data_IF_772847031546
#
_entry.id   IF_772847031546
#
_cell.length_a   1.000
_cell.length_b   1.000
_cell.length_c   1.000
_cell.angle_alpha   90.00
_cell.angle_beta   90.00
_cell.angle_gamma   90.00
#
_symmetry.space_group_name_H-M   'P 1'
#
loop_
_entity.id
_entity.type
_entity.pdbx_description
1 polymer ?
#
# COMPACT_ATOMS: atom_id res chain seq x y z
N UNK A 1 -40.75 -48.23 -7.64
CA UNK A 1 -42.07 -46.92 -7.35
C UNK A 1 -41.85 -47.25 -5.34
N UNK A 2 -40.56 -46.39 -4.36
CA UNK A 2 -41.42 -45.87 -3.21
C UNK A 2 -39.89 -45.63 -2.46
N UNK A 3 -39.96 -44.07 -1.89
CA UNK A 3 -39.06 -43.81 -0.92
C UNK A 3 -37.96 -43.24 -1.19
N UNK A 4 -37.44 -42.45 -1.97
CA UNK A 4 -36.22 -41.85 -2.26
C UNK A 4 -36.85 -40.14 -2.20
N UNK A 5 -37.49 -39.68 -2.81
CA UNK A 5 -37.53 -38.59 -2.95
C UNK A 5 -38.41 -36.93 -1.57
N UNK A 6 -38.53 -37.79 -0.65
CA UNK A 6 -39.45 -37.03 0.68
C UNK A 6 -37.92 -36.45 1.93
N UNK A 7 -36.94 -36.14 1.50
CA UNK A 7 -35.94 -35.50 2.31
C UNK A 7 -35.63 -34.67 2.23
N UNK A 8 -35.70 -33.85 0.89
CA UNK A 8 -34.88 -32.35 1.05
C UNK A 8 -35.28 -31.06 0.98
N UNK A 9 -36.87 -31.08 2.12
CA UNK A 9 -37.50 -30.33 1.98
C UNK A 9 -38.24 -29.64 3.22
N UNK A 10 -37.78 -29.78 4.71
CA UNK A 10 -37.94 -29.69 6.15
C UNK A 10 -36.08 -28.41 6.52
N UNK A 11 -36.02 -27.33 5.34
CA UNK A 11 -34.95 -26.80 6.02
C UNK A 11 -35.80 -25.70 6.66
N UNK A 12 -36.40 -25.83 8.21
CA UNK A 12 -37.69 -24.53 8.39
C UNK A 12 -36.60 -23.98 8.68
N UNK A 13 -36.90 -22.19 8.46
CA UNK A 13 -36.13 -21.23 8.83
C UNK A 13 -35.58 -20.95 10.38
N UNK A 14 -34.70 -21.71 10.82
CA UNK A 14 -34.47 -21.05 12.30
C UNK A 14 -34.19 -20.01 12.32
N UNK A 15 -35.15 -19.11 13.16
CA UNK A 15 -35.02 -17.54 13.48
C UNK A 15 -33.88 -17.61 13.85
N UNK A 16 -33.07 -16.24 13.36
CA UNK A 16 -31.70 -15.99 13.55
C UNK A 16 -31.02 -16.14 14.80
N UNK A 17 -31.81 -15.83 15.97
CA UNK A 17 -31.59 -16.09 17.42
C UNK A 17 -30.87 -17.00 18.39
N UNK A 18 -31.83 -18.65 17.08
CA UNK A 18 -31.67 -20.05 17.70
C UNK A 18 -30.24 -19.93 17.08
N UNK A 19 -30.39 -19.55 15.90
CA UNK A 19 -29.06 -19.95 15.07
C UNK A 19 -27.57 -19.36 15.61
N UNK A 20 -28.20 -17.93 15.59
CA UNK A 20 -26.89 -17.15 16.47
C UNK A 20 -26.14 -17.68 18.27
N UNK A 21 -27.38 -18.14 19.13
CA UNK A 21 -26.96 -18.69 20.28
C UNK A 21 -26.19 -20.34 19.93
N UNK A 22 -26.84 -20.73 19.06
CA UNK A 22 -25.94 -22.48 18.31
C UNK A 22 -24.81 -21.86 18.50
N UNK A 23 -24.51 -21.21 17.18
CA UNK A 23 -23.07 -20.99 16.92
C UNK A 23 -22.25 -20.16 18.06
N UNK A 24 -22.17 -19.35 18.48
CA UNK A 24 -21.77 -18.69 19.41
C UNK A 24 -21.39 -20.40 20.50
N UNK A 25 -22.02 -21.49 20.79
CA UNK A 25 -21.60 -22.14 21.47
C UNK A 25 -20.73 -23.31 20.81
N UNK A 26 -20.88 -23.54 19.59
CA UNK A 26 -20.61 -23.86 18.64
C UNK A 26 -19.05 -23.39 18.66
N UNK A 27 -18.74 -22.55 18.23
CA UNK A 27 -17.21 -21.77 17.68
C UNK A 27 -16.58 -21.11 19.10
N UNK A 28 -17.08 -21.00 20.53
CA UNK A 28 -16.81 -20.49 21.51
C UNK A 28 -15.13 -20.26 21.92
N UNK A 29 -14.50 -21.55 21.26
CA UNK A 29 -12.65 -21.12 20.74
C UNK A 29 -12.81 -20.13 20.37
N UNK A 30 -13.02 -20.62 19.11
CA UNK A 30 -12.78 -18.85 17.64
C UNK A 30 -13.49 -17.94 18.10
N UNK A 31 -14.00 -17.56 18.98
CA UNK A 31 -14.82 -16.50 19.71
C UNK A 31 -13.32 -15.74 20.50
N UNK A 32 -13.36 -16.67 20.97
CA UNK A 32 -12.34 -16.68 22.56
C UNK A 32 -10.79 -16.06 22.09
N UNK A 33 -10.04 -16.88 21.02
CA UNK A 33 -9.39 -16.41 20.29
C UNK A 33 -9.15 -15.19 19.22
N UNK A 34 -10.52 -14.77 18.76
CA UNK A 34 -10.66 -13.01 17.97
C UNK A 34 -10.66 -12.00 18.98
N UNK A 35 -11.07 -12.69 20.61
CA UNK A 35 -11.66 -11.35 21.52
C UNK A 35 -10.24 -10.45 21.51
N UNK A 36 -9.08 -11.08 22.20
CA UNK A 36 -7.74 -10.37 21.96
C UNK A 36 -7.56 -9.20 21.30
N UNK A 37 -7.98 -9.75 19.40
CA UNK A 37 -7.73 -9.16 18.42
C UNK A 37 -9.01 -7.57 18.42
N UNK A 38 -10.21 -8.19 18.99
CA UNK A 38 -10.83 -7.11 19.06
C UNK A 38 -10.95 -6.28 20.03
N UNK A 39 -10.36 -6.81 21.10
CA UNK A 39 -9.94 -5.48 22.18
C UNK A 39 -9.11 -4.72 21.71
N UNK A 40 -7.84 -5.28 21.06
CA UNK A 40 -6.69 -4.20 20.82
C UNK A 40 -7.51 -3.01 19.51
N UNK A 41 -7.84 -3.34 18.72
CA UNK A 41 -8.67 -1.94 17.88
C UNK A 41 -9.51 -1.41 18.52
N UNK A 42 -10.88 -1.86 19.60
CA UNK A 42 -11.13 -1.13 20.08
C UNK A 42 -10.74 -0.15 21.43
N UNK A 43 -9.53 -0.70 21.92
CA UNK A 43 -9.04 0.07 23.20
C UNK A 43 -7.66 1.31 22.16
N UNK A 44 -6.89 0.65 21.43
CA UNK A 44 -5.99 1.65 20.92
C UNK A 44 -6.59 2.04 19.10
N UNK A 45 -7.50 1.22 18.68
CA UNK A 45 -7.42 1.80 17.25
C UNK A 45 -8.99 3.35 17.14
N UNK A 46 -9.84 2.21 17.96
CA UNK A 46 -11.38 3.12 18.18
C UNK A 46 -11.73 3.91 19.03
N UNK A 47 -10.97 3.92 20.31
CA UNK A 47 -10.68 4.45 21.42
C UNK A 47 -10.41 6.17 21.30
N UNK A 48 -8.99 6.13 20.75
CA UNK A 48 -8.68 7.66 20.02
C UNK A 48 -9.12 8.43 19.20
N UNK A 49 -10.50 7.55 18.52
CA UNK A 49 -10.88 8.54 17.59
C UNK A 49 -11.92 9.93 18.39
N UNK A 50 -12.22 8.90 19.43
CA UNK A 50 -13.38 9.97 20.55
C UNK A 50 -12.88 11.24 20.97
N UNK A 51 -10.90 10.96 20.75
CA UNK A 51 -10.29 12.33 21.43
C UNK A 51 -10.06 13.24 20.01
N UNK A 52 -10.78 12.81 18.54
CA UNK A 52 -10.65 13.41 17.51
C UNK A 52 -11.61 14.79 17.90
N UNK A 53 -12.52 14.75 18.51
CA UNK A 53 -13.46 16.00 19.21
C UNK A 53 -12.69 17.35 19.33
N UNK A 54 -11.57 17.24 19.90
CA UNK A 54 -10.44 18.39 20.17
C UNK A 54 -10.05 19.26 19.27
N UNK A 55 -10.37 18.38 17.81
CA UNK A 55 -10.24 19.52 16.51
C UNK A 55 -11.24 20.47 16.87
N UNK A 56 -12.35 20.86 17.08
CA UNK A 56 -13.35 21.43 17.20
C UNK A 56 -13.18 22.15 18.88
N UNK A 57 -12.49 22.20 19.85
CA UNK A 57 -12.48 22.77 20.75
C UNK A 57 -11.24 23.36 20.99
N UNK A 58 -10.88 24.43 21.45
CA UNK A 58 -9.71 25.56 22.20
C UNK A 58 -9.51 24.56 23.13
N UNK A 59 -8.92 23.04 23.32
CA UNK A 59 -8.02 22.67 23.99
C UNK A 59 -7.33 22.61 25.42
N UNK A 60 -7.54 22.94 26.13
CA UNK A 60 -6.51 23.05 27.20
C UNK A 60 -6.51 21.71 28.22
N UNK A 61 -5.23 21.59 28.46
CA UNK A 61 -4.68 20.07 29.15
C UNK A 61 -5.79 20.43 30.40
N UNK A 62 -5.58 21.38 31.52
CA UNK A 62 -5.86 21.91 32.60
C UNK A 62 -8.10 21.41 32.80
N UNK A 63 -8.40 21.67 31.59
CA UNK A 63 -9.46 21.65 31.33
C UNK A 63 -10.36 20.43 30.87
N UNK A 64 -9.46 19.06 30.83
CA UNK A 64 -9.83 18.14 29.82
C UNK A 64 -10.77 18.46 28.87
N UNK A 65 -11.12 17.93 27.88
CA UNK A 65 -11.93 17.86 27.13
C UNK A 65 -13.38 17.85 27.10
N UNK A 66 -13.97 18.05 28.18
CA UNK A 66 -15.32 18.15 28.54
C UNK A 66 -15.40 19.79 28.72
N UNK A 67 -14.56 20.62 29.91
CA UNK A 67 -14.53 21.63 30.20
C UNK A 67 -13.61 23.22 29.17
N UNK A 68 -13.16 22.11 27.98
CA UNK A 68 -12.85 23.06 26.90
C UNK A 68 -13.84 23.62 26.12
N UNK A 69 -13.39 25.36 26.00
CA UNK A 69 -14.48 25.87 25.20
C UNK A 69 -14.68 25.33 23.39
N UNK A 70 -15.90 24.86 22.69
CA UNK A 70 -16.31 24.66 21.75
C UNK A 70 -16.12 25.58 20.65
N UNK A 71 -15.04 25.92 19.69
CA UNK A 71 -14.75 26.56 18.72
C UNK A 71 -14.83 26.50 17.30
N UNK A 72 -15.54 25.34 16.57
CA UNK A 72 -16.36 24.70 15.82
C UNK A 72 -15.27 24.89 14.82
N UNK A 73 -15.09 25.02 13.56
CA UNK A 73 -13.86 24.71 12.47
C UNK A 73 -13.50 26.04 12.41
N UNK A 74 -13.38 26.19 13.43
CA UNK A 74 -12.04 27.53 13.83
C UNK A 74 -10.73 26.99 12.95
N UNK A 75 -10.02 25.80 13.92
CA UNK A 75 -8.49 25.43 13.32
C UNK A 75 -8.24 24.68 11.75
N UNK A 76 -9.89 24.73 11.30
CA UNK A 76 -9.78 24.67 9.88
C UNK A 76 -9.61 25.39 9.20
N UNK A 77 -10.19 26.57 8.75
CA UNK A 77 -9.63 27.83 8.27
C UNK A 77 -8.36 28.09 8.42
N UNK A 78 -8.10 28.18 9.69
CA UNK A 78 -6.84 28.70 10.24
C UNK A 78 -5.85 27.83 9.77
N UNK A 79 -5.61 26.51 9.48
CA UNK A 79 -5.09 25.85 8.54
C UNK A 79 -5.69 26.38 6.97
N UNK A 80 -6.64 25.86 6.51
CA UNK A 80 -6.43 26.24 5.08
C UNK A 80 -6.05 27.31 4.27
N UNK A 81 -6.06 28.39 5.29
CA UNK A 81 -6.08 30.01 4.92
C UNK A 81 -4.80 30.33 5.68
N UNK A 82 -3.59 29.87 6.35
CA UNK A 82 -2.80 29.87 6.88
C UNK A 82 -1.49 29.85 6.00
N UNK A 83 -0.98 30.47 5.84
CA UNK A 83 0.79 30.65 4.72
C UNK A 83 1.32 28.79 4.18
N UNK A 84 1.77 28.35 5.72
CA UNK A 84 2.08 27.52 5.37
C UNK A 84 1.17 25.91 4.84
N UNK A 85 -0.25 26.19 4.54
CA UNK A 85 -0.92 24.62 4.63
C UNK A 85 -0.78 24.34 3.10
N UNK A 86 -0.76 25.13 2.13
CA UNK A 86 -0.93 25.22 0.33
C UNK A 86 0.63 24.71 0.24
N UNK A 87 1.81 25.17 1.08
CA UNK A 87 3.39 24.64 0.55
C UNK A 87 3.16 23.26 1.37
N UNK A 88 2.41 22.68 2.41
CA UNK A 88 2.89 21.54 2.67
C UNK A 88 2.11 20.79 2.06
N UNK A 89 1.06 20.60 1.55
CA UNK A 89 0.43 19.99 0.93
C UNK A 89 0.66 19.28 -0.48
N UNK A 90 1.18 20.58 -1.20
CA UNK A 90 1.80 20.85 -2.53
C UNK A 90 3.49 19.49 -2.43
N UNK A 91 4.14 19.81 -1.34
CA UNK A 91 5.19 19.37 -0.91
C UNK A 91 4.86 17.30 -0.85
N UNK A 92 3.89 17.11 -0.02
CA UNK A 92 3.36 16.22 0.24
C UNK A 92 3.13 15.32 -1.09
N UNK A 93 2.12 16.04 -1.93
CA UNK A 93 1.86 15.63 -3.13
C UNK A 93 3.02 15.51 -4.25
N UNK A 94 3.86 16.36 -4.34
CA UNK A 94 4.88 15.91 -4.94
C UNK A 94 5.87 14.71 -4.58
N UNK A 95 6.31 14.83 -3.26
CA UNK A 95 7.02 13.73 -2.74
C UNK A 95 6.44 12.01 -3.28
N UNK A 96 5.21 12.09 -2.60
CA UNK A 96 4.44 10.85 -3.00
C UNK A 96 4.40 10.73 -4.22
N UNK A 97 4.20 11.91 -5.92
CA UNK A 97 4.16 11.36 -6.86
C UNK A 97 5.38 11.19 -7.31
N UNK A 98 6.18 11.68 -7.31
CA UNK A 98 7.67 11.27 -7.52
C UNK A 98 8.18 10.01 -6.83
N UNK A 99 7.83 9.40 -5.49
CA UNK A 99 7.68 7.80 -5.14
C UNK A 99 6.83 6.98 -6.11
N UNK A 100 5.34 7.48 -6.57
CA UNK A 100 4.93 6.61 -7.53
C UNK A 100 5.45 6.69 -8.44
N UNK A 101 6.19 7.57 -9.48
CA UNK A 101 7.08 7.41 -10.45
C UNK A 101 7.75 7.09 -10.95
N UNK A 102 9.15 6.75 -9.62
CA UNK A 102 10.41 6.33 -9.58
C UNK A 102 10.47 5.13 -8.74
N UNK A 103 9.86 5.30 -7.45
CA UNK A 103 10.15 4.50 -6.59
C UNK A 103 9.12 2.99 -6.91
N UNK A 104 7.93 3.09 -7.13
CA UNK A 104 7.29 2.01 -7.90
C UNK A 104 7.17 1.10 -8.84
N UNK A 105 7.82 1.60 -9.76
CA UNK A 105 8.23 0.68 -10.74
C UNK A 105 9.33 -0.23 -10.72
N UNK A 106 10.44 0.26 -10.20
CA UNK A 106 11.42 -0.23 -9.60
C UNK A 106 11.80 -1.48 -9.21
N UNK A 107 10.95 -1.91 -8.09
CA UNK A 107 10.84 -3.38 -7.80
C UNK A 107 10.27 -4.02 -8.47
N UNK A 108 9.19 -3.60 -9.53
CA UNK A 108 8.53 -4.71 -10.41
C UNK A 108 9.84 -4.99 -11.91
N UNK A 109 10.39 -3.98 -11.84
CA UNK A 109 11.64 -3.93 -13.31
C UNK A 109 12.76 -4.82 -12.62
N UNK A 110 12.70 -4.96 -11.04
CA UNK A 110 14.08 -5.72 -10.49
C UNK A 110 13.03 -6.97 -10.72
N UNK A 111 12.06 -7.32 -9.90
CA UNK A 111 11.52 -8.73 -10.46
C UNK A 111 11.40 -9.25 -11.79
N UNK A 112 11.57 -8.52 -12.73
CA UNK A 112 11.54 -9.24 -14.20
C UNK A 112 12.90 -9.54 -14.29
N UNK A 113 13.80 -8.54 -14.09
CA UNK A 113 15.76 -8.78 -14.44
C UNK A 113 15.48 -10.26 -13.77
N UNK A 114 15.73 -10.32 -12.39
CA UNK A 114 16.38 -11.10 -11.74
C UNK A 114 15.03 -12.56 -11.84
N UNK A 115 14.32 -12.43 -12.61
CA UNK A 115 13.62 -14.02 -13.08
C UNK A 115 14.34 -14.30 -14.26
N UNK A 116 14.96 -13.55 -15.23
CA UNK A 116 15.61 -13.83 -16.39
C UNK A 116 17.00 -14.63 -15.93
N UNK A 117 17.28 -14.16 -14.54
CA UNK A 117 18.54 -14.82 -14.11
C UNK A 117 18.21 -16.66 -14.25
N UNK A 118 19.03 -17.12 -15.38
CA UNK A 118 19.02 -18.46 -15.08
C UNK A 118 19.98 -19.52 -13.66
N UNK A 119 21.12 -18.73 -13.83
CA UNK A 119 22.23 -19.16 -12.93
C UNK A 119 21.87 -19.25 -11.69
N UNK A 120 21.26 -20.29 -11.01
CA UNK A 120 20.82 -20.40 -9.77
C UNK A 120 21.18 -19.39 -8.23
N UNK A 121 23.35 -19.65 -8.01
CA UNK A 121 23.53 -19.17 -7.37
C UNK A 121 24.22 -18.19 -7.28
N UNK A 122 24.32 -17.59 -8.97
CA UNK A 122 24.29 -16.05 -9.16
C UNK A 122 22.77 -15.53 -8.71
N UNK A 123 21.50 -15.82 -8.93
CA UNK A 123 20.42 -15.46 -8.57
C UNK A 123 20.01 -15.02 -6.77
N UNK A 124 20.63 -16.24 -5.96
CA UNK A 124 20.32 -16.44 -5.10
C UNK A 124 21.43 -14.81 -4.84
N UNK A 125 22.20 -14.69 -4.92
CA UNK A 125 23.54 -13.58 -4.66
C UNK A 125 22.98 -12.36 -4.94
N UNK A 126 22.42 -12.19 -5.96
CA UNK A 126 21.78 -10.74 -6.39
C UNK A 126 20.52 -10.46 -5.43
N UNK A 127 19.62 -11.44 -5.43
CA UNK A 127 18.76 -11.39 -4.42
C UNK A 127 18.45 -10.74 -3.07
N UNK A 128 19.72 -11.93 -1.96
CA UNK A 128 20.41 -11.53 -1.02
C UNK A 128 21.05 -10.48 -1.10
N UNK A 129 21.55 -9.25 -1.80
CA UNK A 129 22.52 -8.34 -2.01
C UNK A 129 21.05 -7.18 -2.29
N UNK A 130 19.86 -7.24 -3.06
CA UNK A 130 19.38 -6.11 -3.40
C UNK A 130 17.98 -6.34 -1.97
N UNK A 131 17.97 -7.55 -1.42
CA UNK A 131 17.18 -7.38 -0.08
C UNK A 131 17.33 -6.75 1.03
N UNK A 132 18.63 -7.36 1.15
CA UNK A 132 19.69 -6.35 2.52
C UNK A 132 18.96 -5.53 3.01
N UNK A 133 19.20 -4.25 1.96
CA UNK A 133 19.24 -2.83 2.25
C UNK A 133 17.99 -2.37 3.41
N UNK A 134 16.42 -3.35 3.31
CA UNK A 134 15.30 -2.80 3.91
C UNK A 134 15.38 -3.56 5.29
N UNK A 135 16.65 -4.48 5.48
CA UNK A 135 16.41 -5.12 7.14
C UNK A 135 16.90 -3.55 7.86
N UNK A 136 17.94 -2.78 7.49
CA UNK A 136 18.65 -1.65 8.11
C UNK A 136 17.41 -0.70 8.52
N UNK A 137 17.52 -0.47 9.86
CA UNK A 137 16.95 0.28 10.92
C UNK A 137 16.67 1.95 10.14
N UNK A 138 15.73 3.12 9.49
CA UNK A 138 15.21 3.83 9.14
C UNK A 138 16.07 4.89 9.64
N UNK A 139 16.33 5.02 11.03
CA UNK A 139 17.10 6.19 11.81
C UNK A 139 18.37 5.78 11.34
N UNK A 140 18.73 4.45 11.20
CA UNK A 140 20.21 4.36 10.50
C UNK A 140 20.94 4.50 9.38
N UNK A 141 19.83 4.18 8.85
CA UNK A 141 20.20 4.80 7.10
C UNK A 141 19.94 6.56 7.23
N UNK A 142 19.03 7.31 8.08
CA UNK A 142 19.03 8.54 7.98
C UNK A 142 20.36 9.28 8.64
N UNK A 143 21.05 8.46 9.38
CA UNK A 143 21.85 8.96 10.45
C UNK A 143 23.48 8.65 9.15
N UNK A 144 23.53 7.79 8.61
CA UNK A 144 24.87 7.52 7.57
C UNK A 144 24.42 8.67 6.02
N UNK A 145 23.05 8.69 5.55
CA UNK A 145 22.72 9.67 5.15
C UNK A 145 22.97 11.14 5.38
N UNK A 146 23.01 11.08 6.53
CA UNK A 146 23.09 12.70 7.76
C UNK A 146 24.80 12.42 6.97
N UNK A 147 25.94 11.53 7.13
CA UNK A 147 26.70 11.32 7.26
C UNK A 147 27.32 11.93 6.16
N UNK A 148 27.29 10.92 5.08
CA UNK A 148 27.58 11.16 3.73
C UNK A 148 27.10 12.53 2.43
N UNK A 149 25.90 12.89 3.01
CA UNK A 149 25.60 14.31 2.84
C UNK A 149 25.95 15.37 3.21
N UNK A 150 26.78 15.38 3.87
CA UNK A 150 28.06 16.35 4.75
C UNK A 150 28.76 17.00 3.46
N UNK A 151 29.63 18.07 3.72
CA UNK A 151 30.38 19.24 2.96
C UNK A 151 31.45 18.03 2.77
N UNK A 152 32.33 17.35 3.46
CA UNK A 152 33.47 16.58 3.93
C UNK A 152 32.95 15.29 3.96
N UNK A 153 31.35 14.52 3.31
CA UNK A 153 31.14 12.97 3.30
C UNK A 153 31.46 12.74 2.03
N UNK A 154 30.67 11.39 2.16
CA UNK A 154 31.82 10.40 1.12
C UNK A 154 30.87 11.00 -0.36
N UNK A 155 29.64 11.63 -0.53
CA UNK A 155 29.28 11.75 -1.60
C UNK A 155 30.04 12.95 -2.12
N UNK A 156 30.35 13.85 -1.02
CA UNK A 156 30.98 15.39 -1.96
C UNK A 156 32.43 14.67 -2.60
N UNK A 157 33.24 13.92 -1.63
CA UNK A 157 34.48 13.07 -2.44
C UNK A 157 34.20 12.42 -4.09
N UNK A 158 32.76 12.27 -4.23
CA UNK A 158 32.86 11.59 -6.05
C UNK A 158 32.45 12.41 -6.15
N UNK A 159 31.38 13.46 -5.86
CA UNK A 159 31.42 14.83 -6.96
C UNK A 159 32.48 15.32 -7.01
N UNK A 160 33.23 15.64 -6.17
CA UNK A 160 34.90 16.48 -6.52
C UNK A 160 35.96 15.80 -7.59
N UNK A 161 35.64 14.33 -7.40
CA UNK A 161 36.09 13.49 -8.85
C UNK A 161 35.85 14.13 -9.78
N UNK A 162 33.85 14.55 -9.87
CA UNK A 162 33.77 14.83 -11.22
C UNK A 162 33.91 16.43 -11.43
N UNK A 163 34.91 17.23 -10.66
CA UNK A 163 35.00 18.54 -11.13
C UNK A 163 34.04 19.74 -10.08
N UNK A 164 32.87 18.87 -9.64
CA UNK A 164 31.63 19.73 -9.11
C UNK A 164 32.20 20.32 -7.71
N UNK A 165 32.06 21.22 -6.77
CA UNK A 165 31.95 21.99 -6.07
C UNK A 165 31.38 20.78 -4.35
N UNK A 166 32.20 21.14 -3.43
CA UNK A 166 31.98 20.36 -2.12
C UNK A 166 30.71 20.96 -1.80
N UNK A 167 29.66 20.59 -1.05
CA UNK A 167 28.74 21.52 -0.53
C UNK A 167 27.75 20.54 0.28
N UNK A 168 26.80 21.24 1.43
CA UNK A 168 25.64 20.33 2.35
C UNK A 168 24.66 19.78 1.59
N UNK A 169 24.53 18.58 0.86
CA UNK A 169 23.57 17.75 0.16
C UNK A 169 22.07 18.40 0.29
N UNK A 170 21.72 17.89 1.54
CA UNK A 170 21.07 17.90 2.83
C UNK A 170 20.30 19.11 3.20
N UNK A 171 21.64 20.23 3.23
CA UNK A 171 21.21 21.76 3.32
C UNK A 171 20.20 22.26 1.66
N UNK A 172 19.95 21.57 0.84
CA UNK A 172 19.66 22.06 -0.34
C UNK A 172 18.30 21.99 -0.49
N UNK A 173 17.26 22.77 -0.37
CA UNK A 173 16.32 22.29 -0.41
C UNK A 173 15.92 21.47 -1.93
N UNK A 174 16.45 21.48 -2.71
CA UNK A 174 15.93 20.92 -4.18
C UNK A 174 16.94 19.70 -3.76
N UNK A 175 17.41 19.53 -3.57
CA UNK A 175 18.26 17.71 -3.34
C UNK A 175 17.42 16.97 -2.59
N UNK A 176 17.05 17.71 -1.43
CA UNK A 176 16.21 16.95 -0.40
C UNK A 176 14.90 15.77 -1.28
N UNK A 177 14.34 15.92 -1.89
CA UNK A 177 13.75 15.48 -2.62
C UNK A 177 13.92 13.62 -3.39
N UNK A 178 15.47 14.21 -4.10
CA UNK A 178 16.10 13.53 -5.20
C UNK A 178 16.98 12.34 -3.88
N UNK A 179 17.32 13.32 -2.88
CA UNK A 179 18.25 12.00 -1.73
C UNK A 179 17.07 11.23 -1.02
N UNK A 180 15.79 11.68 -0.63
CA UNK A 180 14.56 11.04 -0.04
C UNK A 180 14.24 10.31 -0.79
N UNK A 181 13.73 10.63 -2.15
CA UNK A 181 13.77 9.04 -3.04
C UNK A 181 14.24 8.08 -3.29
N UNK A 182 15.86 8.87 -3.93
CA UNK A 182 16.92 7.56 -4.02
C UNK A 182 17.23 6.93 -2.98
N UNK A 183 17.56 7.34 -1.80
CA UNK A 183 17.44 6.57 -0.75
C UNK A 183 15.94 5.69 -0.41
N UNK A 184 15.28 5.96 -0.68
CA UNK A 184 13.86 4.92 -0.64
C UNK A 184 14.15 3.85 -1.89
N UNK A 185 14.63 4.13 -2.76
CA UNK A 185 14.16 2.86 -3.76
C UNK A 185 15.74 2.15 -3.47
N UNK A 186 16.85 2.56 -3.29
CA UNK A 186 17.62 1.59 -2.90
C UNK A 186 17.32 0.83 -1.29
N UNK A 187 16.78 1.23 -0.37
CA UNK A 187 16.54 0.82 0.64
C UNK A 187 15.10 -0.39 0.38
N UNK A 188 14.40 -0.38 -0.22
CA UNK A 188 12.69 -1.16 -0.61
C UNK A 188 13.02 -1.95 -2.08
N UNK A 189 13.47 -1.29 -2.99
CA UNK A 189 13.56 -2.16 -4.72
C UNK A 189 14.05 -3.76 -4.28
N UNK A 190 14.64 -4.06 -3.62
CA UNK A 190 14.52 -5.32 -3.46
C UNK A 190 13.83 -5.93 -2.92
N UNK A 191 13.11 -5.45 -1.40
CA UNK A 191 12.25 -6.44 -1.14
C UNK A 191 10.97 -6.10 -1.54
N UNK A 192 10.72 -5.15 -2.22
CA UNK A 192 9.28 -4.87 -2.87
C UNK A 192 9.37 -5.58 -3.65
N UNK A 193 10.70 -6.59 -4.73
CA UNK A 193 10.31 -7.35 -5.79
C UNK A 193 10.47 -8.69 -5.76
N UNK A 194 9.80 -8.72 -3.89
CA UNK A 194 9.64 -10.22 -3.84
C UNK A 194 8.43 -10.92 -3.69
N UNK A 195 7.25 -9.99 -3.96
CA UNK A 195 5.67 -10.53 -4.31
C UNK A 195 5.88 -10.51 -5.63
N UNK A 196 6.12 -9.74 -6.61
CA UNK A 196 6.20 -9.67 -8.26
C UNK A 196 6.92 -10.92 -8.72
N UNK A 197 8.47 -11.20 -8.15
CA UNK A 197 8.71 -12.57 -8.04
C UNK A 197 8.20 -13.97 -7.90
N UNK A 198 7.41 -13.84 -6.38
CA UNK A 198 6.45 -14.83 -6.11
C UNK A 198 5.61 -15.24 -7.08
N UNK A 199 4.85 -13.96 -7.84
CA UNK A 199 4.02 -14.39 -8.53
C UNK A 199 4.43 -14.99 -10.12
N UNK A 200 5.91 -14.26 -10.76
CA UNK A 200 6.08 -14.85 -12.00
C UNK A 200 6.35 -16.35 -11.83
N UNK A 201 6.76 -16.96 -10.11
CA UNK A 201 7.02 -17.92 -9.74
C UNK A 201 6.04 -19.32 -9.99
N UNK A 202 4.51 -18.39 -10.48
CA UNK A 202 3.49 -19.31 -10.54
C UNK A 202 3.07 -18.78 -11.50
N UNK A 203 3.59 -18.58 -12.27
CA UNK A 203 3.26 -18.83 -14.26
C UNK A 203 3.33 -20.16 -15.16
N UNK A 204 2.86 -20.76 -15.57
CA UNK A 204 2.97 -21.71 -16.46
C UNK A 204 3.89 -21.44 -17.31
N UNK A 205 4.93 -22.87 -17.04
CA UNK A 205 5.88 -22.54 -18.34
C UNK A 205 5.75 -23.04 -19.58
N UNK A 206 4.65 -23.50 -19.94
CA UNK A 206 4.33 -23.68 -20.96
C UNK A 206 3.42 -22.48 -21.78
N UNK A 207 3.19 -21.52 -21.30
CA UNK A 207 3.24 -20.03 -21.82
C UNK A 207 4.17 -19.65 -22.75
N UNK A 208 5.89 -19.76 -21.80
CA UNK A 208 6.54 -19.66 -21.83
C UNK A 208 7.50 -20.15 -23.11
N UNK A 209 7.16 -21.58 -23.24
CA UNK A 209 7.45 -22.52 -24.27
C UNK A 209 6.91 -22.46 -25.65
N UNK A 210 5.24 -22.18 -25.71
CA UNK A 210 4.72 -22.22 -26.81
C UNK A 210 5.50 -20.76 -27.37
N UNK A 211 5.69 -19.60 -26.67
CA UNK A 211 5.81 -18.39 -27.09
C UNK A 211 7.72 -18.87 -27.82
N UNK A 212 8.22 -19.43 -27.16
CA UNK A 212 9.34 -19.82 -27.89
C UNK A 212 9.46 -20.17 -29.26
N UNK A 213 8.26 -21.30 -29.26
CA UNK A 213 8.32 -21.58 -30.51
C UNK A 213 7.52 -21.00 -31.86
N UNK A 214 6.69 -19.83 -30.98
CA UNK A 214 6.31 -18.62 -32.10
C UNK A 214 7.78 -17.95 -32.80
N UNK A 215 8.93 -17.95 -32.40
CA UNK A 215 10.00 -17.06 -32.18
C UNK A 215 10.31 -15.91 -31.38
N UNK A 216 9.33 -16.28 -30.50
CA UNK A 216 9.46 -14.58 -29.41
C UNK A 216 10.70 -14.91 -28.70
N UNK A 217 11.46 -13.65 -28.47
CA UNK A 217 13.23 -13.16 -27.67
C UNK A 217 12.61 -13.29 -26.43
N UNK A 218 13.45 -13.00 -25.31
CA UNK A 218 13.40 -12.68 -24.33
C UNK A 218 12.68 -11.59 -24.05
N UNK A 219 13.22 -10.33 -24.58
CA UNK A 219 12.50 -9.47 -24.21
C UNK A 219 10.80 -9.30 -24.28
N UNK A 220 10.46 -9.85 -25.25
CA UNK A 220 9.35 -10.13 -25.84
C UNK A 220 8.50 -11.31 -24.94
N UNK A 221 9.17 -11.89 -24.37
CA UNK A 221 8.50 -12.76 -23.32
C UNK A 221 8.12 -12.22 -22.02
N UNK A 222 8.93 -11.35 -22.02
CA UNK A 222 8.80 -10.65 -20.32
C UNK A 222 7.97 -9.52 -20.69
N UNK A 223 7.54 -9.07 -21.70
CA UNK A 223 7.02 -7.89 -22.27
C UNK A 223 5.29 -8.13 -22.43
N UNK A 224 5.25 -9.74 -22.80
CA UNK A 224 3.69 -10.13 -23.47
C UNK A 224 3.23 -11.07 -22.68
N UNK A 225 4.34 -12.12 -21.63
CA UNK A 225 3.94 -13.29 -21.10
C UNK A 225 3.79 -12.70 -19.34
N UNK A 226 4.72 -12.27 -19.07
CA UNK A 226 5.35 -11.95 -17.40
C UNK A 226 4.83 -10.63 -16.99
N UNK A 227 5.02 -9.83 -18.20
CA UNK A 227 4.41 -8.10 -17.72
C UNK A 227 2.59 -8.63 -17.29
N UNK A 228 1.87 -9.33 -18.47
CA UNK A 228 0.51 -8.98 -18.26
C UNK A 228 0.18 -9.94 -17.08
N UNK A 229 0.71 -11.12 -16.80
CA UNK A 229 0.57 -11.82 -15.28
C UNK A 229 0.62 -11.06 -14.29
N UNK A 230 1.73 -10.18 -14.24
CA UNK A 230 1.71 -9.07 -13.12
C UNK A 230 0.61 -8.33 -12.67
N UNK A 231 0.08 -8.11 -13.75
CA UNK A 231 -0.85 -6.56 -14.06
C UNK A 231 -2.10 -6.68 -12.94
N UNK A 232 -2.52 -8.04 -12.45
CA UNK A 232 -3.36 -7.94 -11.05
C UNK A 232 -2.66 -7.91 -10.14
N UNK A 233 -1.80 -8.04 -9.35
CA UNK A 233 -0.76 -7.81 -8.38
C UNK A 233 -0.21 -6.24 -8.40
N UNK A 234 0.30 -5.28 -9.54
CA UNK A 234 1.07 -4.41 -9.96
C UNK A 234 -0.69 -3.49 -9.12
N UNK A 235 -1.77 -3.48 -10.06
CA UNK A 235 -2.89 -2.82 -9.38
C UNK A 235 -3.14 -2.89 -8.09
N UNK A 236 -3.33 -4.03 -7.45
CA UNK A 236 -3.19 -3.82 -5.88
C UNK A 236 -2.26 -3.62 -5.19
N UNK A 237 -1.66 -3.65 -5.47
CA UNK A 237 -0.19 -2.60 -5.01
C UNK A 237 -0.38 -1.24 -5.03
N UNK A 238 -0.88 -0.65 -6.53
CA UNK A 238 -1.21 0.76 -6.48
C UNK A 238 -2.02 1.17 -5.58
N UNK A 239 -3.06 0.23 -5.46
CA UNK A 239 -4.21 0.87 -4.52
C UNK A 239 -4.02 0.99 -3.51
N UNK A 240 -2.98 0.22 -2.66
CA UNK A 240 -2.76 0.14 -1.10
C UNK A 240 -1.50 1.24 -1.24
N UNK A 241 -1.07 1.59 -2.41
CA UNK A 241 -0.55 2.74 -2.24
C UNK A 241 -0.64 3.89 -2.29
N UNK A 242 -2.02 3.96 -3.00
CA UNK A 242 -2.69 5.09 -3.09
C UNK A 242 -3.08 5.56 -2.35
N UNK A 243 -3.76 4.53 -1.26
CA UNK A 243 -4.59 4.61 0.22
C UNK A 243 -3.81 5.16 1.12
N UNK A 244 -2.22 5.50 0.90
CA UNK A 244 -1.42 5.87 1.52
C UNK A 244 -0.39 6.89 1.72
N UNK A 245 -1.02 7.96 0.45
CA UNK A 245 -0.07 8.61 -0.13
C UNK A 245 -0.30 10.18 0.48
N UNK A 246 -1.03 10.07 1.58
CA UNK A 246 -0.77 11.58 2.35
C UNK A 246 -0.09 11.57 3.45
N UNK A 247 -0.03 10.00 3.89
CA UNK A 247 0.48 9.56 5.23
C UNK A 247 2.25 9.19 5.36
N UNK A 248 2.83 8.74 4.09
CA UNK A 248 3.67 7.79 4.16
C UNK A 248 4.65 9.20 4.10
N UNK A 249 5.74 8.43 4.83
CA UNK A 249 7.25 9.09 4.39
C UNK A 249 7.53 10.14 5.82
N UNK A 250 6.69 10.18 6.73
CA UNK A 250 6.58 11.15 7.63
C UNK A 250 8.16 11.02 8.57
N UNK A 251 8.44 9.57 9.28
CA UNK A 251 9.41 8.92 9.80
C UNK A 251 11.08 9.46 9.51
N UNK A 252 10.95 9.50 7.87
CA UNK A 252 12.56 9.75 7.17
C UNK A 252 12.41 11.44 6.60
N UNK A 253 11.54 12.28 6.20
CA UNK A 253 11.19 13.43 6.31
C UNK A 253 11.98 14.04 7.39
N UNK A 254 10.90 14.23 8.90
CA UNK A 254 11.11 13.96 10.05
C UNK A 254 12.91 14.35 10.54
N UNK A 255 13.38 12.64 10.40
CA UNK A 255 14.36 12.94 10.85
C UNK A 255 15.95 13.40 9.89
N UNK A 256 15.43 13.67 8.62
CA UNK A 256 16.54 14.64 7.36
C UNK A 256 16.21 16.13 7.09
N UNK A 257 15.05 16.69 7.77
CA UNK A 257 14.63 17.84 7.29
C UNK A 257 15.34 18.70 8.38
N UNK A 258 15.48 19.95 7.52
CA UNK A 258 15.82 21.08 8.77
C UNK A 258 15.17 22.39 8.17
N UNK A 259 15.36 23.74 9.30
CA UNK A 259 14.88 24.83 9.04
C UNK A 259 15.32 25.38 7.20
N UNK A 260 16.40 24.95 6.54
CA UNK A 260 16.72 25.59 5.57
C UNK A 260 15.82 24.73 4.49
N UNK A 261 15.53 23.29 4.59
CA UNK A 261 14.87 22.67 3.38
C UNK A 261 13.19 22.65 4.03
N UNK A 262 12.73 23.50 4.58
CA UNK A 262 10.72 23.32 4.97
C UNK A 262 10.43 23.64 3.72
N UNK A 263 11.02 24.78 3.11
CA UNK A 263 10.48 24.57 1.83
C UNK A 263 9.86 23.86 0.88
N UNK A 264 10.88 22.42 0.89
CA UNK A 264 10.39 21.50 0.01
C UNK A 264 10.52 20.22 0.77
N UNK A 265 10.78 20.24 1.66
CA UNK A 265 10.73 18.81 2.44
C UNK A 265 10.08 18.66 3.62
N UNK A 266 9.19 19.57 4.23
CA UNK A 266 8.12 19.67 4.92
C UNK A 266 6.67 18.90 4.26
N UNK A 267 5.89 18.00 4.93
CA UNK A 267 4.97 17.21 4.86
C UNK A 267 4.05 17.41 5.68
N UNK A 268 2.88 17.03 5.27
CA UNK A 268 1.52 17.52 6.25
C UNK A 268 1.50 16.64 7.63
N UNK A 269 2.31 15.01 7.96
CA UNK A 269 2.95 14.72 8.71
C UNK A 269 3.47 15.12 9.70
N UNK A 270 4.72 15.60 9.20
CA UNK A 270 5.27 16.35 9.53
C UNK A 270 4.77 17.71 10.37
N UNK A 271 4.29 18.73 9.76
CA UNK A 271 3.97 19.93 10.02
C UNK A 271 2.67 19.17 11.63
N UNK A 272 1.67 18.48 11.56
CA UNK A 272 0.84 18.02 12.75
C UNK A 272 1.57 17.64 13.16
N UNK A 273 2.99 17.32 13.46
CA UNK A 273 3.78 16.73 14.88
C UNK A 273 4.74 17.69 14.95
N UNK A 274 4.91 19.33 14.51
CA UNK A 274 5.32 19.98 15.08
C UNK A 274 4.49 20.94 15.64
N UNK A 275 3.40 21.31 15.35
CA UNK A 275 2.26 22.25 15.38
C UNK A 275 1.87 21.21 16.66
N UNK A 276 1.07 20.14 16.33
CA UNK A 276 0.51 19.87 17.43
C UNK A 276 0.83 18.94 18.97
N UNK A 277 2.73 18.71 18.82
CA UNK A 277 3.25 17.51 19.40
C UNK A 277 4.26 18.53 20.27
N UNK A 278 5.56 19.28 19.11
CA UNK A 278 6.66 20.12 19.77
C UNK A 278 5.83 21.67 20.46
N UNK A 279 4.79 21.96 19.56
CA UNK A 279 4.16 23.19 19.93
C UNK A 279 3.06 23.14 20.71
N UNK A 280 2.63 22.09 21.35
CA UNK A 280 1.69 21.82 21.92
C UNK A 280 0.20 22.35 21.82
N UNK A 281 0.12 22.63 20.33
CA UNK A 281 -0.91 22.82 19.89
C UNK A 281 -2.18 22.18 19.34
N UNK A 282 -2.81 21.05 20.57
CA UNK A 282 -2.96 20.12 20.20
C UNK A 282 -4.43 20.13 19.01
N UNK A 283 -5.07 20.80 19.45
CA UNK A 283 -6.56 21.30 18.57
C UNK A 283 -6.21 21.49 17.35
N UNK A 284 -5.21 22.16 17.04
CA UNK A 284 -4.94 22.79 15.76
C UNK A 284 -4.02 21.58 14.72
N UNK A 285 -3.15 20.86 15.52
CA UNK A 285 -2.49 19.26 15.33
C UNK A 285 -3.50 18.24 15.20
N UNK A 286 -4.72 18.31 15.88
CA UNK A 286 -5.71 17.03 15.23
C UNK A 286 -6.28 17.70 14.24
N UNK A 287 -6.95 18.72 14.12
CA UNK A 287 -7.51 19.24 13.03
C UNK A 287 -6.91 19.36 11.45
N UNK A 288 -6.12 18.94 11.81
CA UNK A 288 -4.79 19.10 10.29
C UNK A 288 -4.83 17.74 10.17
N UNK A 289 -4.88 16.81 11.29
CA UNK A 289 -4.75 15.43 11.09
C UNK A 289 -5.93 14.94 10.66
N UNK A 290 -7.50 15.83 11.06
CA UNK A 290 -8.81 14.98 10.39
C UNK A 290 -9.08 15.30 9.02
N UNK A 291 -8.36 16.80 8.56
CA UNK A 291 -8.42 17.04 7.72
C UNK A 291 -7.66 16.21 6.79
N UNK A 292 -6.54 16.08 6.69
CA UNK A 292 -5.56 14.88 6.19
C UNK A 292 -5.87 13.37 6.02
N UNK A 293 -6.87 12.64 7.06
CA UNK A 293 -7.64 11.74 7.26
C UNK A 293 -8.93 11.79 6.19
N UNK A 294 -9.35 12.77 6.17
CA UNK A 294 -10.56 12.93 5.01
C UNK A 294 -10.67 12.56 3.53
N UNK A 295 -8.80 14.16 3.24
CA UNK A 295 -9.28 13.86 1.96
C UNK A 295 -8.31 12.83 1.52
N UNK A 296 -7.38 12.15 2.21
CA UNK A 296 -7.32 10.74 1.90
C UNK A 296 -8.12 10.09 1.72
N UNK A 297 -8.68 9.71 2.19
CA UNK A 297 -10.34 8.60 2.24
C UNK A 297 -11.04 8.76 0.98
N UNK A 298 -11.02 10.13 0.69
CA UNK A 298 -11.88 10.66 -0.41
C UNK A 298 -10.85 10.13 -1.67
N UNK A 299 -9.60 10.25 -1.65
CA UNK A 299 -8.65 9.62 -2.29
C UNK A 299 -8.68 8.14 -2.94
N UNK A 300 -8.83 8.10 -2.01
CA UNK A 300 -8.93 6.08 -1.89
C UNK A 300 -10.36 5.59 -2.69
N UNK A 301 -11.65 5.94 -1.78
CA UNK A 301 -12.34 5.61 -2.61
C UNK A 301 -12.19 6.05 -4.01
N UNK A 302 -12.12 7.30 -4.42
CA UNK A 302 -12.15 7.64 -5.76
C UNK A 302 -11.22 6.67 -6.52
N UNK A 303 -10.27 5.97 -5.96
CA UNK A 303 -9.13 5.29 -6.79
C UNK A 303 -9.54 3.45 -7.16
N UNK A 304 -10.30 3.11 -5.27
CA UNK A 304 -10.81 1.90 -5.69
C UNK A 304 -12.37 2.13 -6.79
N UNK A 305 -12.56 2.90 -6.74
CA UNK A 305 -14.11 3.15 -8.04
C UNK A 305 -13.27 2.79 -9.16
N UNK A 306 -12.87 3.96 -9.99
CA UNK A 306 -11.93 3.90 -10.63
C UNK A 306 -11.39 2.56 -11.12
N UNK A 307 -10.52 1.89 -10.77
CA UNK A 307 -9.91 0.68 -10.80
C UNK A 307 -10.68 -0.29 -10.49
N UNK A 308 -11.50 -0.44 -10.15
CA UNK A 308 -12.77 -1.57 -10.15
C UNK A 308 -13.57 -1.13 -11.70
N UNK A 309 -13.68 -0.16 -12.45
CA UNK A 309 -14.20 -0.12 -12.93
C UNK A 309 -13.45 -0.69 -14.59
N UNK A 310 -12.23 -0.06 -14.34
CA UNK A 310 -11.06 -0.42 -15.44
C UNK A 310 -11.12 -2.25 -15.53
N UNK A 311 -10.99 -2.74 -14.34
CA UNK A 311 -10.89 -4.28 -14.05
C UNK A 311 -11.64 -4.64 -14.81
N UNK A 312 -13.16 -4.35 -14.68
CA UNK A 312 -14.14 -4.99 -14.43
C UNK A 312 -14.56 -5.01 -16.55
N UNK A 313 -14.13 -3.41 -16.82
CA UNK A 313 -14.79 -3.24 -18.53
C UNK A 313 -13.49 -4.51 -19.08
N UNK A 314 -12.13 -4.08 -18.67
CA UNK A 314 -10.95 -5.38 -19.10
C UNK A 314 -11.84 -6.64 -18.93
N UNK A 315 -12.30 -7.20 -17.86
CA UNK A 315 -13.26 -8.86 -18.00
C UNK A 315 -14.04 -9.12 -18.93
N UNK A 316 -15.12 -7.81 -18.98
CA UNK A 316 -16.06 -7.80 -19.98
C UNK A 316 -15.47 -7.62 -21.36
N UNK A 317 -14.63 -7.05 -21.41
CA UNK A 317 -14.17 -7.24 -23.28
C UNK A 317 -13.83 -8.70 -23.39
N UNK A 318 -13.10 -9.58 -23.04
CA UNK A 318 -12.52 -10.30 -23.20
C UNK A 318 -13.24 -11.04 -22.80
N UNK A 319 -14.85 -11.20 -22.54
CA UNK A 319 -15.61 -12.46 -22.86
C UNK A 319 -16.76 -12.22 -23.19
N UNK A 320 -16.42 -10.73 -24.77
CA UNK A 320 -17.42 -11.04 -25.45
C UNK A 320 -16.34 -11.26 -26.61
N UNK A 321 -14.90 -11.19 -26.51
CA UNK A 321 -14.44 -11.69 -27.70
C UNK A 321 -13.99 -13.06 -27.38
N UNK A 322 -14.32 -13.70 -26.50
CA UNK A 322 -14.38 -15.19 -26.64
C UNK A 322 -15.97 -15.58 -26.68
N UNK A 323 -17.07 -14.75 -26.74
CA UNK A 323 -18.32 -15.34 -27.30
C UNK A 323 -18.92 -15.31 -28.75
N UNK A 324 -17.81 -14.51 -29.15
CA UNK A 324 -17.52 -14.15 -31.16
C UNK A 324 -17.47 -15.21 -31.14
N UNK A 325 -15.59 -15.92 -31.20
CA UNK A 325 -14.69 -17.14 -31.38
C UNK A 325 -15.07 -18.09 -31.39
N UNK A 326 -16.59 -18.44 -31.05
CA UNK A 326 -17.09 -19.70 -30.89
C UNK A 326 -17.36 -21.04 -32.08
N UNK A 327 -16.48 -20.49 -33.21
CA UNK A 327 -16.24 -20.99 -34.13
C UNK A 327 -15.05 -22.23 -34.74
N UNK A 328 -14.12 -21.98 -33.40
CA UNK A 328 -12.87 -22.92 -33.40
C UNK A 328 -12.25 -22.85 -31.87
N UNK A 329 -13.24 -23.70 -31.01
CA UNK A 329 -12.70 -24.10 -29.87
C UNK A 329 -12.46 -25.42 -29.23
N UNK A 330 -11.25 -25.47 -29.60
CA UNK A 330 -10.55 -27.36 -29.43
C UNK A 330 -9.42 -26.70 -28.37
N UNK A 331 -8.99 -25.61 -28.95
CA UNK A 331 -7.05 -25.41 -27.59
C UNK A 331 -7.67 -23.98 -26.80
N UNK A 332 -7.81 -24.43 -25.66
CA UNK A 332 -7.54 -23.12 -24.06
C UNK A 332 -8.73 -23.75 -23.29
N UNK A 333 -8.44 -24.53 -22.34
CA UNK A 333 -8.90 -24.66 -20.79
C UNK A 333 -8.17 -23.93 -19.89
N UNK A 334 -7.59 -22.99 -19.51
CA UNK A 334 -7.02 -22.81 -18.25
C UNK A 334 -6.99 -21.06 -17.70
N UNK A 335 -7.10 -20.03 -18.67
CA UNK A 335 -7.18 -18.74 -18.07
C UNK A 335 -8.14 -18.51 -17.13
N UNK A 336 -9.27 -19.37 -17.18
CA UNK A 336 -10.46 -18.92 -16.42
C UNK A 336 -10.81 -19.70 -14.68
N UNK A 337 -10.17 -20.45 -14.56
CA UNK A 337 -10.07 -21.58 -13.28
C UNK A 337 -9.02 -20.81 -11.54
N UNK A 338 -8.33 -20.39 -12.85
CA UNK A 338 -7.47 -19.70 -11.21
C UNK A 338 -7.93 -18.47 -10.87
N UNK A 339 -7.81 -17.62 -12.02
CA UNK A 339 -8.65 -16.28 -11.65
C UNK A 339 -10.43 -16.18 -11.02
N UNK A 340 -10.68 -17.01 -11.67
CA UNK A 340 -12.42 -17.49 -10.92
C UNK A 340 -12.39 -18.63 -10.16
N UNK A 341 -11.84 -18.76 -8.88
CA UNK A 341 -12.32 -19.71 -7.45
C UNK A 341 -13.84 -19.75 -7.94
N UNK A 342 -14.45 -20.55 -8.12
CA UNK A 342 -16.19 -21.02 -7.80
C UNK A 342 -16.62 -19.77 -7.38
N UNK A 343 -17.44 -19.25 -8.38
CA UNK A 343 -18.60 -17.94 -7.14
C UNK A 343 -20.11 -18.49 -8.53
N UNK A 344 -20.64 -18.72 -6.96
CA UNK A 344 -22.37 -19.00 -6.93
C UNK A 344 -22.77 -17.81 -6.47
N UNK A 345 -23.94 -17.57 -7.22
CA UNK A 345 -24.72 -16.09 -7.56
C UNK A 345 -25.24 -15.45 -6.41
N UNK A 346 -24.90 -16.39 -5.26
CA UNK A 346 -25.16 -15.99 -3.81
C UNK A 346 -24.49 -14.80 -3.22
N UNK A 347 -22.72 -15.04 -3.47
CA UNK A 347 -21.80 -14.26 -3.14
C UNK A 347 -21.63 -12.56 -3.75
N UNK A 348 -22.31 -12.42 -4.50
CA UNK A 348 -22.70 -11.35 -5.76
C UNK A 348 -22.99 -10.11 -4.33
N UNK A 349 -23.98 -10.36 -3.36
CA UNK A 349 -24.95 -9.67 -2.40
C UNK A 349 -24.31 -9.48 -0.80
N UNK A 350 -23.32 -10.08 -0.68
CA UNK A 350 -22.71 -9.39 1.13
C UNK A 350 -21.22 -9.51 -0.01
N UNK A 351 -21.12 -8.46 0.61
CA UNK A 351 -19.97 -7.17 1.29
C UNK A 351 -18.61 -7.41 0.42
N UNK A 352 -17.98 -6.54 0.17
CA UNK A 352 -16.75 -6.14 -0.91
C UNK A 352 -15.50 -6.39 -0.12
N UNK A 353 -15.58 -6.98 1.42
CA UNK A 353 -14.63 -7.52 2.22
C UNK A 353 -13.76 -8.92 2.00
N UNK A 354 -14.22 -9.34 1.23
CA UNK A 354 -14.22 -11.17 0.98
C UNK A 354 -13.51 -11.43 -0.31
N UNK A 355 -13.29 -9.97 -1.05
CA UNK A 355 -12.82 -10.29 -1.78
C UNK A 355 -11.51 -10.00 -1.88
N UNK A 356 -10.86 -9.20 -1.19
CA UNK A 356 -9.24 -9.01 -0.70
C UNK A 356 -8.89 -10.20 0.02
N UNK A 357 -9.87 -10.75 1.29
CA UNK A 357 -9.50 -11.43 2.32
C UNK A 357 -9.20 -13.05 1.99
N UNK A 358 -9.73 -13.47 0.51
CA UNK A 358 -10.00 -14.78 0.08
C UNK A 358 -8.61 -14.73 -0.69
N UNK A 359 -7.67 -13.38 -1.45
CA UNK A 359 -6.54 -14.00 -2.13
C UNK A 359 -5.54 -13.56 -1.55
N UNK A 360 -5.29 -13.10 -0.15
CA UNK A 360 -4.22 -12.72 0.92
C UNK A 360 -4.35 -14.27 2.35
N UNK A 361 -5.57 -14.64 2.49
CA UNK A 361 -5.61 -16.00 3.81
C UNK A 361 -5.08 -16.80 3.08
N UNK A 362 -5.04 -17.50 2.13
CA UNK A 362 -4.49 -18.75 1.90
C UNK A 362 -3.13 -19.16 1.75
N UNK A 363 -2.15 -17.50 1.17
CA UNK A 363 -0.67 -17.88 0.92
C UNK A 363 -0.04 -17.55 2.22
N UNK A 364 -0.61 -16.54 3.01
CA UNK A 364 0.09 -16.24 4.17
C UNK A 364 0.07 -17.44 5.36
N UNK A 365 -0.93 -18.00 5.71
CA UNK A 365 -0.77 -19.08 6.50
C UNK A 365 0.37 -19.59 6.12
N UNK A 366 0.70 -20.41 5.13
CA UNK A 366 1.78 -21.46 4.61
C UNK A 366 2.88 -20.39 4.55
N UNK A 367 3.67 -19.47 4.43
CA UNK A 367 4.49 -18.93 4.58
C UNK A 367 4.99 -18.73 6.17
N UNK A 368 4.21 -18.34 7.20
CA UNK A 368 5.05 -17.90 8.26
C UNK A 368 4.59 -18.96 9.52
N UNK A 369 4.03 -20.44 9.21
CA UNK A 369 3.96 -21.75 10.03
C UNK A 369 2.63 -22.39 10.10
#
# INVERSE_FOLDING_TARGET
>A
MTNVKKQKWQIGQETFFVRWKRNMKRYKYIYLMLLPVILYYAIFCYGPMGGTIIAFKNYKPALGITGSKWVGMKYFKDFLFGPYAWRVIRNTLIINVLQILFAFPIPIFLALLINEIKCRPYKKVVQTISYMPHFISLVVICGLLATFCRTDGLFNDFLALLGMERRSLLAEPDLFRTIYVGSGIWQEAGWGSIIYLATLSTVDPGLHEAAAIDGANRFQRMLHVSLPCLVPIIIVQFIMRMGNILTQGFEKVFLLYSPLTYDKADIISTYIYRQGLELTNYSYGTAVGLFNSAVNLLILVFVNYTSKTSVYKGYKQDKIEMRGDRAEMSDFPLYLNTVAGGLDRRDQAIGGFSFVVKIYAVPVVEIIG
#
